data_IF_080092729979
#
_entry.id   IF_080092729979
#
_cell.length_a   1.000
_cell.length_b   1.000
_cell.length_c   1.000
_cell.angle_alpha   90.00
_cell.angle_beta   90.00
_cell.angle_gamma   90.00
#
_symmetry.space_group_name_H-M   'P 1'
#
loop_
_entity.id
_entity.type
_entity.pdbx_description
1 polymer ?
#
# COMPACT_ATOMS: atom_id res chain seq x y z
N UNK A 1 12.75 -7.11 -0.37
CA UNK A 1 12.89 -8.22 0.28
C UNK A 1 11.17 -8.89 0.22
N UNK A 2 10.05 -8.09 0.28
CA UNK A 2 8.99 -8.30 -0.08
C UNK A 2 8.01 -8.42 -1.66
N UNK A 3 7.76 -9.10 -2.07
CA UNK A 3 6.51 -8.75 -3.10
C UNK A 3 5.13 -7.36 -2.35
N UNK A 4 4.74 -6.55 -3.47
CA UNK A 4 3.77 -5.87 -2.70
C UNK A 4 2.53 -6.33 -2.48
N UNK A 5 2.30 -8.03 -2.75
CA UNK A 5 1.44 -8.41 -1.89
C UNK A 5 1.68 -8.56 -0.39
N UNK A 6 2.69 -8.17 0.32
CA UNK A 6 3.71 -8.39 1.65
C UNK A 6 4.34 -9.63 1.76
N UNK A 7 3.53 -10.40 0.73
CA UNK A 7 4.76 -11.95 0.25
C UNK A 7 6.36 -12.04 0.75
N UNK A 8 6.68 -12.93 1.17
CA UNK A 8 7.89 -12.88 0.91
C UNK A 8 8.80 -13.51 -0.28
N UNK A 9 9.25 -12.87 -0.44
CA UNK A 9 10.18 -13.29 -2.16
C UNK A 9 10.54 -14.38 -2.13
N UNK A 10 11.42 -15.18 -1.29
CA UNK A 10 12.07 -15.99 -1.05
C UNK A 10 11.56 -17.03 -0.41
N UNK A 11 10.56 -17.12 0.07
CA UNK A 11 9.56 -18.37 0.79
C UNK A 11 7.98 -18.16 0.43
N UNK A 12 7.37 -18.78 -0.24
CA UNK A 12 6.18 -18.58 -0.69
C UNK A 12 5.04 -18.84 0.83
N UNK A 13 4.12 -18.22 0.83
CA UNK A 13 2.64 -18.69 1.82
C UNK A 13 3.39 -17.56 3.38
N UNK A 14 4.47 -16.93 3.23
CA UNK A 14 4.82 -16.11 4.08
C UNK A 14 4.73 -14.86 4.23
N UNK A 15 3.99 -13.90 4.73
CA UNK A 15 3.23 -12.57 4.89
C UNK A 15 4.07 -11.63 5.90
N UNK A 16 4.30 -10.69 5.86
CA UNK A 16 4.52 -9.95 6.84
C UNK A 16 4.01 -8.42 6.40
N UNK A 17 3.81 -7.96 8.09
CA UNK A 17 2.71 -7.23 8.54
C UNK A 17 3.37 -6.31 9.45
N UNK A 18 2.69 -5.06 9.82
CA UNK A 18 2.93 -4.15 10.49
C UNK A 18 4.70 -3.69 11.03
N UNK A 19 4.78 -3.16 11.97
CA UNK A 19 6.27 -2.88 11.85
C UNK A 19 7.80 -3.29 11.19
N UNK A 20 7.36 -4.73 11.57
CA UNK A 20 8.49 -5.47 10.91
C UNK A 20 8.23 -5.05 9.33
N UNK A 21 7.62 -4.53 8.70
CA UNK A 21 7.88 -4.52 7.38
C UNK A 21 8.36 -2.90 6.79
N UNK A 22 8.01 -2.47 8.04
CA UNK A 22 9.18 -0.98 8.11
C UNK A 22 8.00 0.27 7.93
N UNK A 23 6.80 -0.12 8.51
CA UNK A 23 5.57 0.76 8.63
C UNK A 23 5.99 1.50 9.90
N UNK A 24 4.80 3.06 9.92
CA UNK A 24 5.46 3.33 11.47
C UNK A 24 4.24 4.09 11.45
N UNK A 25 3.18 3.40 13.03
CA UNK A 25 2.22 3.82 13.07
C UNK A 25 0.84 2.76 13.17
N UNK A 26 0.00 3.01 13.78
CA UNK A 26 -1.33 1.97 14.45
C UNK A 26 -2.07 1.58 12.88
N UNK A 27 -2.29 2.68 12.15
CA UNK A 27 -3.09 3.05 11.15
C UNK A 27 -2.42 2.14 10.11
N UNK A 28 -1.16 2.38 9.64
CA UNK A 28 -0.08 1.87 8.57
C UNK A 28 -0.19 0.28 9.13
N UNK A 29 0.20 -0.04 10.36
CA UNK A 29 0.51 -1.13 10.50
C UNK A 29 -1.23 -2.54 10.19
N UNK A 30 -2.26 -1.91 10.78
CA UNK A 30 -3.84 -2.34 10.57
C UNK A 30 -3.96 -2.41 8.92
N UNK A 31 -3.32 -1.54 8.33
CA UNK A 31 -2.93 -1.42 6.63
C UNK A 31 -2.85 -2.34 5.93
N UNK A 32 -1.70 -2.96 6.54
CA UNK A 32 -1.04 -3.34 6.15
C UNK A 32 -0.90 -5.25 6.63
N UNK A 33 -1.68 -4.88 7.83
CA UNK A 33 -2.49 -6.25 8.25
C UNK A 33 -3.82 -6.73 7.44
N UNK A 34 -3.96 -5.75 7.10
CA UNK A 34 -5.33 -6.15 5.74
C UNK A 34 -4.95 -6.65 4.64
N UNK A 35 -3.96 -5.82 3.91
CA UNK A 35 -3.19 -6.19 3.02
C UNK A 35 -2.44 -8.03 2.79
N UNK A 36 -1.99 -7.88 3.56
CA UNK A 36 -1.05 -9.33 4.03
C UNK A 36 -2.65 -10.35 3.92
N UNK A 37 -3.15 -10.27 5.05
CA UNK A 37 -4.16 -10.93 5.61
C UNK A 37 -4.60 -11.48 4.09
N UNK A 38 -5.41 -10.80 3.65
CA UNK A 38 -6.27 -10.62 1.59
C UNK A 38 -5.25 -11.80 1.16
N UNK A 39 -3.93 -11.48 1.31
CA UNK A 39 -2.92 -12.04 0.09
C UNK A 39 -2.80 -13.13 0.90
N UNK A 40 -2.70 -13.60 1.92
CA UNK A 40 -2.58 -14.85 2.86
C UNK A 40 -3.41 -15.88 2.17
N UNK A 41 -4.84 -15.15 2.40
CA UNK A 41 -6.58 -15.98 2.72
C UNK A 41 -6.67 -16.89 1.30
N UNK A 42 -6.07 -15.63 -0.21
CA UNK A 42 -6.36 -15.64 -1.27
C UNK A 42 -5.19 -17.00 -1.75
N UNK A 43 -3.89 -16.83 -1.21
CA UNK A 43 -2.82 -17.76 -1.52
C UNK A 43 -3.48 -19.17 -1.39
N UNK A 44 -3.76 -19.48 0.27
CA UNK A 44 -4.25 -20.96 0.37
C UNK A 44 -5.36 -21.13 -0.13
N UNK A 45 -6.10 -20.17 -0.95
CA UNK A 45 -7.24 -20.86 -2.16
C UNK A 45 -7.13 -21.18 -3.38
N UNK A 46 -5.57 -20.70 -3.51
CA UNK A 46 -5.08 -21.04 -4.97
C UNK A 46 -5.24 -19.75 -5.70
N UNK A 47 -5.71 -18.33 -5.24
CA UNK A 47 -6.14 -17.13 -5.99
C UNK A 47 -4.88 -16.04 -6.16
N UNK A 48 -4.74 -15.46 -7.16
CA UNK A 48 -3.63 -14.73 -7.60
C UNK A 48 -3.86 -13.56 -6.68
N UNK A 49 -2.74 -13.31 -5.94
CA UNK A 49 -2.55 -11.96 -5.18
C UNK A 49 -2.72 -11.09 -5.78
N UNK A 50 -3.67 -9.78 -4.80
CA UNK A 50 -4.01 -8.91 -5.22
C UNK A 50 -3.02 -7.70 -4.84
N UNK A 51 -2.64 -6.51 -5.46
CA UNK A 51 -1.55 -5.45 -5.80
C UNK A 51 -2.94 -4.30 -5.52
N UNK A 52 -2.18 -3.62 -4.42
CA UNK A 52 -3.95 -2.25 -4.10
C UNK A 52 -2.56 -1.41 -4.89
N UNK A 53 -3.56 -0.24 -5.13
CA UNK A 53 -3.35 0.54 -6.21
C UNK A 53 -2.15 1.70 -6.32
N UNK A 54 -0.89 2.40 -6.36
CA UNK A 54 -0.42 3.20 -5.77
C UNK A 54 -0.75 4.56 -5.81
N UNK A 55 -1.54 4.73 -6.72
CA UNK A 55 -2.10 6.09 -6.76
C UNK A 55 -3.03 6.05 -5.16
N UNK A 56 -3.57 5.13 -4.28
CA UNK A 56 -4.25 4.78 -3.20
C UNK A 56 -2.99 5.06 -2.00
N UNK A 57 -3.51 5.36 -0.96
CA UNK A 57 -2.37 5.62 0.40
C UNK A 57 -1.36 3.99 0.67
N UNK A 58 -2.77 3.30 0.50
CA UNK A 58 -2.53 1.88 1.13
C UNK A 58 -1.39 1.11 -0.51
N UNK A 59 -1.16 1.62 -0.76
CA UNK A 59 -0.64 0.57 -2.35
C UNK A 59 0.71 1.62 -2.26
N UNK A 60 0.20 3.01 -2.83
CA UNK A 60 1.77 3.73 -1.77
C UNK A 60 2.72 3.43 -0.98
N UNK A 61 2.12 2.84 0.43
CA UNK A 61 3.15 2.32 1.33
C UNK A 61 3.77 0.94 1.15
N UNK A 62 2.78 -0.12 0.31
CA UNK A 62 3.13 -1.18 -0.05
C UNK A 62 4.48 -1.16 -1.23
N UNK A 63 4.36 -0.36 -2.03
CA UNK A 63 5.07 -0.06 -3.07
C UNK A 63 6.64 0.99 -2.54
N UNK A 64 6.00 1.52 -1.44
CA UNK A 64 7.37 1.98 -0.71
C UNK A 64 8.31 1.30 0.19
N UNK A 65 7.42 0.03 0.95
CA UNK A 65 8.39 -0.98 1.00
C UNK A 65 8.95 -1.73 0.58
N UNK A 66 8.65 -2.22 -0.59
CA UNK A 66 8.75 -3.20 -1.55
C UNK A 66 9.71 -2.66 -2.37
N UNK A 67 10.39 -1.41 -3.21
CA UNK A 67 10.84 -0.95 -3.85
C UNK A 67 11.73 -0.24 -3.06
N UNK A 68 12.01 0.64 -1.86
CA UNK A 68 12.95 0.95 -1.56
C UNK A 68 13.93 0.24 -1.64
N UNK A 69 15.19 1.12 -1.44
CA UNK A 69 16.69 0.76 -1.23
C UNK A 69 16.90 0.29 0.04
N UNK A 70 17.37 -0.97 0.04
CA UNK A 70 18.15 -1.53 1.96
C UNK A 70 18.67 -0.33 2.37
N UNK A 71 19.76 0.28 2.05
CA UNK A 71 21.19 0.92 2.31
C UNK A 71 20.03 1.58 3.02
N UNK A 72 19.37 2.58 2.43
CA UNK A 72 18.72 4.07 2.79
C UNK A 72 17.28 3.58 3.40
N UNK A 73 16.74 2.71 3.94
CA UNK A 73 15.18 2.04 4.46
C UNK A 73 14.92 2.84 5.26
N UNK A 74 14.01 3.88 5.46
CA UNK A 74 13.60 4.46 6.48
C UNK A 74 11.93 4.03 7.00
N UNK A 75 11.99 3.43 8.05
CA UNK A 75 10.27 3.39 8.61
C UNK A 75 9.63 4.59 7.88
N UNK A 76 8.15 4.27 7.57
CA UNK A 76 7.16 5.45 6.75
C UNK A 76 5.72 5.08 7.52
N UNK A 77 5.30 6.50 8.24
CA UNK A 77 4.14 6.92 7.80
C UNK A 77 3.36 7.44 7.02
N UNK A 78 2.26 7.31 6.79
CA UNK A 78 1.29 7.77 5.98
C UNK A 78 1.42 9.11 5.85
N UNK A 79 1.96 9.72 4.48
CA UNK A 79 1.49 11.03 4.12
C UNK A 79 1.53 11.28 2.16
N UNK A 80 1.29 12.32 1.94
CA UNK A 80 1.35 13.10 0.61
C UNK A 80 2.25 12.61 -0.15
N UNK A 81 3.32 12.49 0.30
CA UNK A 81 4.68 12.82 -0.75
C UNK A 81 4.95 11.17 -1.35
N UNK A 82 4.21 10.30 -0.58
CA UNK A 82 4.64 8.84 -1.45
C UNK A 82 3.69 8.58 -2.53
N UNK A 83 2.42 9.31 -2.71
CA UNK A 83 1.60 9.33 -3.59
C UNK A 83 2.17 9.74 -4.69
N UNK A 84 1.65 9.38 -6.15
CA UNK A 84 2.27 9.86 -7.42
C UNK A 84 1.67 11.12 -7.76
N UNK A 85 2.47 12.18 -8.34
CA UNK A 85 2.37 13.40 -8.29
C UNK A 85 0.56 13.73 -9.30
N UNK A 86 -0.38 14.67 -9.30
CA UNK A 86 -1.18 14.90 -10.19
C UNK A 86 -0.38 15.97 -11.10
N UNK A 87 -1.40 15.21 -12.67
CA UNK A 87 -1.24 15.60 -14.01
C UNK A 87 -1.03 17.54 -13.96
N UNK A 88 -1.37 18.39 -13.20
CA UNK A 88 -1.64 19.23 -13.18
C UNK A 88 -1.09 20.21 -11.67
N UNK A 89 -0.10 21.37 -12.22
CA UNK A 89 0.11 22.12 -11.18
C UNK A 89 -0.49 22.65 -10.66
N UNK A 90 -0.69 22.59 -8.97
CA UNK A 90 -1.68 23.16 -7.89
C UNK A 90 -0.92 23.90 -7.05
N UNK A 91 -0.58 25.34 -7.14
CA UNK A 91 0.18 25.93 -6.14
C UNK A 91 -0.52 26.08 -4.84
N UNK A 92 -1.87 26.03 -4.46
CA UNK A 92 -1.94 25.60 -2.95
C UNK A 92 -1.67 24.88 -2.74
N UNK A 93 -1.43 23.96 -1.45
CA UNK A 93 -0.38 23.11 -1.00
C UNK A 93 -1.71 22.28 -0.65
N UNK A 94 -2.95 22.98 0.23
CA UNK A 94 -4.17 22.74 0.61
C UNK A 94 -5.06 21.79 -0.53
N UNK A 95 -5.12 22.50 -1.27
CA UNK A 95 -6.28 22.56 -2.43
C UNK A 95 -5.11 21.23 -3.42
N UNK A 96 -3.57 20.96 -3.58
CA UNK A 96 -2.89 19.81 -3.74
C UNK A 96 -3.43 18.94 -3.38
N UNK A 97 -3.13 18.80 -1.95
CA UNK A 97 -3.57 17.52 -0.82
C UNK A 97 -5.22 17.10 -0.97
N UNK A 98 -5.90 18.14 -0.88
CA UNK A 98 -7.61 17.68 -1.14
C UNK A 98 -7.63 16.81 -2.50
N UNK A 99 -7.13 17.05 -3.86
CA UNK A 99 -7.35 15.97 -4.91
C UNK A 99 -6.33 15.41 -4.74
N UNK A 100 -5.47 15.35 -4.35
CA UNK A 100 -4.55 13.67 -3.94
C UNK A 100 -5.00 13.05 -2.81
N UNK A 101 -5.95 13.19 -1.71
CA UNK A 101 -6.75 12.67 -1.50
C UNK A 101 -8.09 11.96 -1.70
N UNK A 102 -8.55 12.92 -2.58
CA UNK A 102 -10.01 12.61 -3.43
C UNK A 102 -9.96 11.19 -4.33
N UNK A 103 -8.56 11.74 -5.39
CA UNK A 103 -8.10 10.67 -6.15
C UNK A 103 -7.52 9.14 -5.26
N UNK A 104 -6.86 9.19 -4.47
CA UNK A 104 -6.46 8.10 -3.49
C UNK A 104 -7.14 7.47 -3.27
N UNK A 105 -8.47 7.69 -2.42
CA UNK A 105 -10.11 7.32 -2.13
C UNK A 105 -11.12 6.78 -3.52
N UNK A 106 -10.82 7.32 -4.70
CA UNK A 106 -11.88 7.20 -5.62
C UNK A 106 -11.03 5.77 -6.05
N UNK A 107 -9.71 5.16 -6.27
CA UNK A 107 -9.06 4.84 -6.71
C UNK A 107 -9.26 3.78 -5.16
N UNK A 108 -9.20 3.66 -4.68
CA UNK A 108 -9.65 2.46 -3.55
C UNK A 108 -10.44 2.22 -3.49
N UNK A 109 -11.61 2.46 -3.69
CA UNK A 109 -13.33 2.25 -3.52
C UNK A 109 -13.37 1.90 -5.30
N UNK A 110 -13.04 1.89 -6.36
CA UNK A 110 -12.81 0.87 -7.30
C UNK A 110 -12.01 -0.74 -6.80
N UNK A 111 -11.08 -0.39 -6.45
CA UNK A 111 -9.87 -1.33 -6.54
C UNK A 111 -11.18 -2.42 -5.47
N UNK A 112 -11.82 -1.82 -4.07
CA UNK A 112 -12.18 -2.93 -3.23
C UNK A 112 -13.44 -3.34 -4.45
N UNK A 113 -14.49 -2.66 -4.93
CA UNK A 113 -15.37 -2.80 -5.54
C UNK A 113 -15.16 -4.40 -6.73
N UNK A 114 -14.35 -3.70 -7.55
CA UNK A 114 -13.81 -4.64 -8.37
C UNK A 114 -13.21 -6.33 -8.11
N UNK A 115 -12.45 -6.43 -6.91
CA UNK A 115 -12.35 -7.23 -6.30
C UNK A 115 -13.06 -8.29 -5.18
N UNK A 116 -14.13 -7.34 -4.68
CA UNK A 116 -15.22 -7.99 -3.78
C UNK A 116 -15.10 -7.97 -2.71
N UNK A 117 -13.94 -7.41 -2.60
CA UNK A 117 -13.63 -7.12 -0.89
C UNK A 117 -14.79 -6.20 -0.27
N UNK A 118 -15.39 -7.39 1.29
CA UNK A 118 -16.93 -7.04 2.15
C UNK A 118 -15.87 -6.57 2.74
#
# INVERSE_FOLDING_TARGET
HLLQSLELKKIRGIFFAGQITGVEGYIESAASGIVAGINAARFVRGEEALIFPEDSLIGALCSYITSSNLNNFQPMKSNFGILPPLNQKIKSRQERNRQLALRALDSIKRFVQNNDLK
#
